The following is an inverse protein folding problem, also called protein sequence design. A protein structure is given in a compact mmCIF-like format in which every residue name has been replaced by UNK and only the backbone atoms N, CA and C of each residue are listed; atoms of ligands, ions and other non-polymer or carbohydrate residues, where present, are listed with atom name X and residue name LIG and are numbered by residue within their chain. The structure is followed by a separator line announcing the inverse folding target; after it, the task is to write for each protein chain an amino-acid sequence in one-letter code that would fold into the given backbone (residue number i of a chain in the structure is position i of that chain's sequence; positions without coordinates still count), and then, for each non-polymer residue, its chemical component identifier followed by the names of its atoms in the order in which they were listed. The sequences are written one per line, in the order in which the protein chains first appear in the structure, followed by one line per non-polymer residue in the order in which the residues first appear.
data_IF_639312727639
#
_entry.id   IF_639312727639
#
_cell.length_a   1.000
_cell.length_b   1.000
_cell.length_c   1.000
_cell.angle_alpha   90.00
_cell.angle_beta   90.00
_cell.angle_gamma   90.00
#
_symmetry.space_group_name_H-M   'P 1'
#
loop_
_entity.id
_entity.type
_entity.pdbx_description
1 polymer ?
#
# COMPACT_ATOMS: atom_id res chain seq x y z
N UNK A 1 -9.53 5.14 -3.01
CA UNK A 1 -7.53 5.96 -3.06
C UNK A 1 -6.86 5.58 -3.93
N UNK A 2 -7.56 6.43 -5.14
CA UNK A 2 -6.86 5.58 -6.57
C UNK A 2 -7.38 6.97 -7.38
N UNK A 3 -6.72 8.12 -7.68
CA UNK A 3 -7.33 9.01 -8.31
C UNK A 3 -7.87 8.44 -9.81
N UNK A 4 -9.16 8.31 -10.29
CA UNK A 4 -9.26 7.95 -11.67
C UNK A 4 -9.45 6.82 -11.97
N UNK A 5 -9.88 6.03 -10.90
CA UNK A 5 -10.65 4.33 -11.11
C UNK A 5 -11.84 4.24 -10.36
N UNK A 6 -12.76 4.09 -12.18
CA UNK A 6 -14.29 4.48 -11.16
C UNK A 6 -14.27 2.70 -10.77
N UNK A 7 -14.73 2.26 -9.75
CA UNK A 7 -14.56 0.96 -9.28
C UNK A 7 -16.25 0.65 -8.60
N UNK A 8 -16.39 -0.42 -8.73
CA UNK A 8 -17.71 -1.09 -7.45
C UNK A 8 -16.84 -1.27 -5.92
N UNK A 9 -17.83 -0.98 -5.01
CA UNK A 9 -17.51 -1.40 -3.95
C UNK A 9 -16.66 -2.98 -3.39
N UNK A 10 -17.38 -3.45 -4.07
CA UNK A 10 -16.27 -5.00 -4.12
C UNK A 10 -15.44 -5.10 -4.74
N UNK A 11 -15.31 -4.23 -6.21
CA UNK A 11 -13.78 -4.37 -6.53
C UNK A 11 -12.68 -3.51 -5.51
N UNK A 12 -13.15 -2.83 -4.97
CA UNK A 12 -12.45 -2.03 -4.00
C UNK A 12 -12.05 -2.81 -2.96
N UNK A 13 -12.65 -3.40 -2.43
CA UNK A 13 -12.35 -4.91 -1.28
C UNK A 13 -11.49 -5.35 -1.63
N UNK A 14 -11.79 -5.97 -2.87
CA UNK A 14 -10.73 -7.47 -3.17
C UNK A 14 -9.73 -6.62 -4.06
N UNK A 15 -9.48 -5.50 -4.01
CA UNK A 15 -7.93 -4.39 -4.33
C UNK A 15 -7.46 -4.71 -2.80
N UNK A 16 -8.19 -4.16 -1.69
CA UNK A 16 -7.34 -3.80 -0.43
C UNK A 16 -7.33 -5.03 0.16
N UNK A 17 -7.67 -6.59 -0.20
CA UNK A 17 -7.57 -7.67 0.25
C UNK A 17 -5.76 -8.02 -0.15
N UNK A 18 -6.14 -7.69 -1.29
CA UNK A 18 -4.61 -8.07 -2.03
C UNK A 18 -3.69 -7.03 -1.57
N UNK A 19 -4.37 -6.00 -1.38
CA UNK A 19 -2.79 -4.83 -0.81
C UNK A 19 -2.27 -5.19 0.78
N UNK A 20 -3.46 -5.80 1.69
CA UNK A 20 -2.89 -6.48 2.49
C UNK A 20 -2.79 -7.84 3.03
N UNK A 21 -2.24 -8.55 1.70
CA UNK A 21 -1.98 -9.76 1.65
C UNK A 21 -0.32 -9.18 1.35
N UNK A 22 -0.19 -8.86 0.67
CA UNK A 22 1.47 -8.12 0.40
C UNK A 22 2.14 -7.66 1.33
N UNK A 23 0.60 -6.42 2.21
CA UNK A 23 1.91 -5.99 2.80
C UNK A 23 0.80 -6.06 4.39
N UNK A 24 0.90 -7.05 5.48
CA UNK A 24 0.04 -7.41 6.56
C UNK A 24 0.22 -6.64 7.50
N UNK A 25 1.83 -5.49 7.39
CA UNK A 25 1.53 -4.67 8.59
C UNK A 25 0.02 -3.26 8.07
N UNK A 26 0.11 -3.52 7.03
CA UNK A 26 -0.98 -2.22 6.51
C UNK A 26 -2.69 -2.72 7.16
N UNK A 27 -2.69 -4.01 7.30
CA UNK A 27 -4.10 -4.58 7.52
C UNK A 27 -4.05 -4.80 9.52
N UNK A 28 -3.05 -4.56 9.93
CA UNK A 28 -2.66 -4.78 11.75
C UNK A 28 -3.02 -2.79 11.60
N UNK A 29 -2.59 -2.03 11.10
CA UNK A 29 -2.41 -0.77 11.11
C UNK A 29 -3.81 0.35 10.12
N UNK A 30 -4.73 -0.16 9.78
CA UNK A 30 -5.45 -0.45 8.69
C UNK A 30 -6.10 0.97 9.85
N UNK A 31 -6.63 1.36 10.57
CA UNK A 31 -7.16 2.50 11.65
C UNK A 31 -6.29 3.36 11.92
N UNK A 32 -4.81 3.54 12.03
CA UNK A 32 -4.16 4.23 12.40
C UNK A 32 -3.61 5.09 10.90
N UNK A 33 -3.52 6.90 11.69
CA UNK A 33 -3.43 7.48 10.52
C UNK A 33 -1.96 7.30 10.14
N UNK A 34 -1.53 7.51 8.49
CA UNK A 34 -0.41 7.27 7.98
C UNK A 34 0.96 7.98 8.53
N UNK A 35 0.49 9.44 8.82
CA UNK A 35 1.84 10.49 9.70
C UNK A 35 1.99 10.00 11.41
N UNK A 36 1.42 8.82 11.29
CA UNK A 36 1.68 8.28 12.91
C UNK A 36 2.00 7.00 12.66
N UNK A 37 2.78 6.38 11.53
CA UNK A 37 3.10 5.57 11.18
C UNK A 37 4.38 5.34 10.94
N UNK A 38 5.62 4.52 11.06
CA UNK A 38 7.18 4.09 11.02
C UNK A 38 7.15 4.55 9.22
N UNK A 39 8.38 5.24 8.73
CA UNK A 39 8.99 5.07 7.53
C UNK A 39 8.66 4.31 6.49
N UNK A 40 8.66 3.27 6.81
CA UNK A 40 8.46 2.36 6.24
C UNK A 40 7.25 1.71 6.17
N UNK A 41 6.55 2.02 7.03
CA UNK A 41 4.76 1.71 7.23
C UNK A 41 4.38 3.05 5.61
N UNK A 42 4.59 4.20 5.91
CA UNK A 42 4.34 5.22 5.64
C UNK A 42 4.64 4.92 3.96
N UNK A 43 5.56 4.16 3.21
CA UNK A 43 6.03 3.71 2.06
C UNK A 43 5.32 2.87 1.45
N UNK A 44 5.04 1.57 2.71
CA UNK A 44 4.07 0.51 2.36
C UNK A 44 2.71 0.88 1.49
N UNK A 45 2.17 1.99 2.52
CA UNK A 45 0.19 2.80 2.26
C UNK A 45 0.80 3.49 0.97
N UNK A 46 1.56 4.37 0.79
CA UNK A 46 1.91 4.67 -0.64
C UNK A 46 2.32 3.88 -1.99
N UNK A 47 2.64 2.81 -1.75
CA UNK A 47 3.01 1.63 -2.57
C UNK A 47 1.66 1.11 -2.72
N UNK A 48 0.89 0.71 -1.93
CA UNK A 48 -0.29 0.25 -1.31
C UNK A 48 -1.76 0.57 -2.10
N UNK A 49 -1.50 2.47 -1.79
CA UNK A 49 -1.95 2.92 -2.77
C UNK A 49 -2.23 3.51 -4.23
N UNK A 50 -1.28 2.90 -4.87
CA UNK A 50 -0.35 3.07 -6.00
C UNK A 50 -1.35 1.82 -6.72
N UNK A 51 -1.10 0.57 -6.36
CA UNK A 51 -1.70 -0.76 -6.63
C UNK A 51 -3.43 -0.83 -6.62
N UNK A 52 -3.83 -0.02 -5.68
CA UNK A 52 -5.00 0.10 -5.85
C UNK A 52 -5.99 0.66 -7.44
N UNK A 53 -5.24 1.29 -8.03
CA UNK A 53 -5.53 1.81 -9.00
C UNK A 53 -5.17 1.00 -10.37
N UNK A 54 -4.66 -0.71 -9.91
CA UNK A 54 -4.79 -1.53 -11.10
C UNK A 54 -3.92 -1.68 -11.85
N UNK A 55 -2.52 -0.43 -11.68
CA UNK A 55 -1.61 -0.69 -13.43
C UNK A 55 -1.29 -1.36 -13.95
N UNK A 56 -1.19 -1.41 -15.03
CA UNK A 56 -0.28 -2.33 -15.91
C UNK A 56 1.42 -2.32 -15.86
N UNK A 57 1.88 -1.11 -15.28
CA UNK A 57 3.34 -1.10 -15.00
C UNK A 57 3.67 0.02 -13.74
N UNK A 58 3.80 -0.63 -12.72
CA UNK A 58 3.94 0.75 -11.80
C UNK A 58 5.68 0.66 -11.62
N UNK A 59 6.16 1.63 -11.92
CA UNK A 59 7.59 2.22 -11.40
C UNK A 59 7.94 2.92 -10.32
N UNK A 60 8.39 2.58 -9.36
CA UNK A 60 8.99 2.87 -7.87
C UNK A 60 10.53 3.41 -8.35
N UNK A 61 10.59 5.00 -7.78
CA UNK A 61 12.07 5.18 -7.94
C UNK A 61 12.61 4.82 -6.27
N UNK A 62 13.60 4.54 -5.84
CA UNK A 62 13.96 4.10 -4.62
C UNK A 62 13.40 3.47 -3.22
N UNK A 63 12.21 1.81 -4.07
CA UNK A 63 11.52 1.42 -3.11
C UNK A 63 12.35 1.13 -2.00
N UNK A 64 13.73 0.98 -1.79
CA UNK A 64 14.23 0.56 -0.98
C UNK A 64 14.56 1.50 0.33
N UNK A 65 14.36 3.05 -0.09
CA UNK A 65 14.70 4.11 0.67
C UNK A 65 13.55 4.43 1.92
N UNK A 66 13.86 4.09 2.87
CA UNK A 66 13.12 4.10 4.27
C UNK A 66 12.80 2.47 4.78
N UNK A 67 12.65 1.41 3.97
CA UNK A 67 12.64 0.20 4.76
C UNK A 67 13.77 -0.37 5.34
N UNK A 68 13.22 -0.65 6.62
CA UNK A 68 14.65 -1.04 7.73
C UNK A 68 15.47 -2.43 7.23
N UNK A 69 16.40 -2.59 6.93
CA UNK A 69 17.24 -4.06 6.78
C UNK A 69 16.11 -4.64 7.11
N UNK A 70 15.96 -6.27 6.53
CA UNK A 70 15.20 -7.45 7.76
C UNK A 70 17.38 -8.10 7.91
N UNK A 71 16.99 -7.88 9.05
CA UNK A 71 18.41 -8.63 9.65
C UNK A 71 17.36 -9.62 10.13
N UNK A 72 18.00 -10.90 9.11
CA UNK A 72 18.05 -12.49 9.23
C UNK A 72 19.14 -12.88 9.84
#
# INVERSE_FOLDING_TARGET
GALGRSSSRTGVKADLDRVYSLFPRLAEKRRTRSGLTSGGEQQMTAIGRGLMSRPKLFVLDEPSMGLAPLIV
#
